data_IF_100316518570
#
_entry.id   IF_100316518570
#
_cell.length_a   1.000
_cell.length_b   1.000
_cell.length_c   1.000
_cell.angle_alpha   90.00
_cell.angle_beta   90.00
_cell.angle_gamma   90.00
#
_symmetry.space_group_name_H-M   'P 1'
#
loop_
_entity.id
_entity.type
_entity.pdbx_description
1 polymer ?
#
# COMPACT_ATOMS: atom_id res chain seq x y z
N UNK A 1 -0.01 20.51 36.11
CA UNK A 1 -1.03 20.43 35.71
C UNK A 1 -1.14 19.89 33.88
N UNK A 2 -2.07 18.98 33.36
CA UNK A 2 -1.80 18.96 31.94
C UNK A 2 -2.50 20.18 31.73
N UNK A 3 -2.26 20.14 30.15
CA UNK A 3 -2.88 21.46 29.16
C UNK A 3 -3.00 21.33 28.08
N UNK A 4 -4.02 20.92 27.56
CA UNK A 4 -4.68 20.68 25.91
C UNK A 4 -4.10 21.92 25.02
N UNK A 5 -3.64 21.45 23.82
CA UNK A 5 -3.69 22.17 22.86
C UNK A 5 -4.17 21.45 21.27
N UNK A 6 -5.09 22.39 20.47
CA UNK A 6 -4.98 22.21 19.45
C UNK A 6 -4.53 23.32 18.27
N UNK A 7 -4.18 23.01 17.40
CA UNK A 7 -3.08 23.84 16.55
C UNK A 7 -2.88 22.97 14.97
N UNK A 8 -2.97 23.90 13.99
CA UNK A 8 -2.69 23.26 12.50
C UNK A 8 -1.54 22.94 12.42
N UNK A 9 -0.51 22.74 13.49
CA UNK A 9 1.01 22.39 13.26
C UNK A 9 1.25 21.89 14.58
N UNK A 10 2.33 21.22 13.63
CA UNK A 10 3.18 20.20 14.90
C UNK A 10 4.41 20.47 14.54
N UNK A 11 5.57 20.44 15.21
CA UNK A 11 7.21 20.41 15.23
C UNK A 11 7.18 19.01 15.11
N UNK A 12 8.20 18.80 14.23
CA UNK A 12 8.81 17.63 13.52
C UNK A 12 9.02 16.69 15.15
N UNK A 13 9.87 17.50 16.09
CA UNK A 13 9.59 16.74 17.23
C UNK A 13 8.72 16.47 18.12
N UNK A 14 7.42 16.88 17.88
CA UNK A 14 6.16 16.56 18.48
C UNK A 14 5.83 15.35 17.75
N UNK A 15 5.66 15.59 16.57
CA UNK A 15 5.57 14.35 15.34
C UNK A 15 6.07 13.24 16.01
N UNK A 16 7.31 13.18 15.96
CA UNK A 16 8.60 11.91 16.58
C UNK A 16 7.70 11.70 17.58
N UNK A 17 7.49 12.35 18.69
CA UNK A 17 6.67 11.68 19.85
C UNK A 17 5.82 10.58 19.35
N UNK A 18 5.03 11.41 18.92
CA UNK A 18 3.86 10.77 18.45
C UNK A 18 3.60 9.38 17.74
N UNK A 19 4.39 9.59 16.79
CA UNK A 19 4.73 7.87 15.72
C UNK A 19 5.55 6.77 16.52
N UNK A 20 6.23 7.55 17.44
CA UNK A 20 7.78 6.70 18.31
C UNK A 20 6.60 5.90 19.13
N UNK A 21 5.74 6.67 20.17
CA UNK A 21 4.46 6.07 21.08
C UNK A 21 3.64 4.85 20.35
N UNK A 22 3.13 5.43 18.90
CA UNK A 22 2.45 4.35 18.47
C UNK A 22 3.42 2.96 17.87
N UNK A 23 4.38 3.03 17.17
CA UNK A 23 5.80 2.54 16.85
C UNK A 23 6.10 1.01 18.08
N UNK A 24 5.92 1.75 19.50
CA UNK A 24 5.96 0.82 20.71
C UNK A 24 5.31 -0.15 21.02
N UNK A 25 3.79 1.04 20.69
CA UNK A 25 2.97 0.06 21.24
C UNK A 25 2.37 -1.16 20.06
N UNK A 26 2.53 -0.79 19.01
CA UNK A 26 2.75 -1.91 17.98
C UNK A 26 3.75 -2.92 17.92
N UNK A 27 4.96 -2.61 17.94
CA UNK A 27 5.74 -3.42 18.25
C UNK A 27 5.63 -4.73 19.31
N UNK A 28 5.13 -4.24 20.95
CA UNK A 28 4.55 -4.54 21.96
C UNK A 28 3.57 -5.78 21.74
N UNK A 29 2.51 -5.66 20.84
CA UNK A 29 1.22 -5.98 20.26
C UNK A 29 1.47 -6.73 19.32
N UNK A 30 2.57 -6.65 18.91
CA UNK A 30 3.41 -7.78 17.27
C UNK A 30 4.12 -8.26 17.43
N UNK A 31 4.77 -8.57 18.69
CA UNK A 31 5.56 -9.33 18.45
C UNK A 31 6.80 -9.94 17.71
N UNK A 32 7.79 -9.43 17.09
CA UNK A 32 8.10 -9.83 15.99
C UNK A 32 8.04 -9.61 14.70
N UNK A 33 6.67 -8.52 14.99
CA UNK A 33 5.98 -7.92 12.87
C UNK A 33 7.51 -7.14 12.59
N UNK A 34 8.24 -7.21 11.27
CA UNK A 34 9.17 -7.87 10.32
C UNK A 34 9.01 -6.36 9.25
N UNK A 35 8.56 -5.63 9.31
CA UNK A 35 8.45 -4.66 8.07
C UNK A 35 9.78 -4.85 6.83
N UNK A 36 9.55 -5.69 6.07
CA UNK A 36 10.28 -5.15 5.19
C UNK A 36 10.09 -4.85 3.65
N UNK A 37 11.00 -3.50 3.24
CA UNK A 37 10.47 -2.68 2.23
C UNK A 37 10.35 -3.59 0.74
N UNK A 38 9.91 -3.10 -0.43
CA UNK A 38 9.71 -4.11 -1.26
C UNK A 38 9.47 -2.97 -2.68
N UNK A 39 10.09 -3.23 -3.73
CA UNK A 39 9.73 -2.08 -4.70
C UNK A 39 9.92 -2.94 -6.12
N UNK A 40 9.16 -2.64 -7.06
CA UNK A 40 9.66 -2.96 -8.25
C UNK A 40 9.37 -2.18 -9.65
N UNK A 41 10.62 -1.77 -10.81
CA UNK A 41 10.99 -1.17 -11.36
C UNK A 41 10.80 -1.21 -13.06
N UNK A 42 9.88 -0.51 -13.97
CA UNK A 42 10.49 -1.13 -14.94
C UNK A 42 10.96 0.40 -15.56
N UNK A 43 12.53 0.04 -15.92
CA UNK A 43 12.86 0.83 -16.54
C UNK A 43 13.29 1.34 -18.23
N UNK A 44 13.37 1.83 -19.22
CA UNK A 44 13.36 1.87 -20.54
C UNK A 44 14.43 3.32 -20.83
N UNK A 45 15.95 2.74 -21.15
CA UNK A 45 16.79 3.94 -21.29
C UNK A 45 17.37 4.97 -20.09
N UNK A 46 17.16 4.14 -18.81
CA UNK A 46 17.81 4.57 -17.51
C UNK A 46 16.08 5.08 -17.00
N UNK A 47 15.35 5.70 -17.82
CA UNK A 47 14.24 6.50 -16.98
C UNK A 47 13.66 5.20 -16.31
N UNK A 48 12.68 5.21 -15.70
CA UNK A 48 11.08 4.53 -14.88
C UNK A 48 10.13 4.83 -15.73
N UNK A 49 10.05 3.85 -15.99
CA UNK A 49 8.18 4.07 -16.76
C UNK A 49 6.89 3.08 -16.17
N UNK A 50 7.39 2.50 -14.99
CA UNK A 50 6.53 1.45 -14.63
C UNK A 50 6.79 1.69 -12.92
N UNK A 51 6.29 1.50 -11.99
CA UNK A 51 6.42 0.52 -11.04
C UNK A 51 5.80 0.35 -9.59
N UNK A 52 6.00 -0.31 -8.50
CA UNK A 52 5.33 -0.01 -7.55
C UNK A 52 5.91 -0.19 -6.07
N UNK A 53 5.57 -0.01 -5.07
CA UNK A 53 6.55 -0.54 -4.00
C UNK A 53 5.36 -0.17 -2.71
N UNK A 54 5.85 -1.30 -1.55
CA UNK A 54 5.00 -1.34 -0.41
C UNK A 54 6.09 -1.86 0.65
N UNK A 55 5.41 -2.55 1.13
CA UNK A 55 5.95 -3.56 2.49
C UNK A 55 5.93 -4.57 2.38
N UNK A 56 6.02 -5.54 2.92
CA UNK A 56 5.79 -6.83 3.38
C UNK A 56 6.06 -7.04 5.11
N UNK A 57 4.84 -7.30 5.83
CA UNK A 57 4.47 -7.36 7.45
C UNK A 57 3.84 -8.48 7.91
N UNK A 58 4.32 -9.40 8.78
CA UNK A 58 3.85 -10.31 9.21
C UNK A 58 3.29 -11.25 7.81
N UNK A 59 2.11 -11.34 7.73
CA UNK A 59 1.43 -12.84 6.58
C UNK A 59 0.96 -11.26 5.43
N UNK A 60 1.10 -10.29 4.94
CA UNK A 60 1.04 -9.63 4.24
C UNK A 60 1.72 -8.33 3.59
N UNK A 61 1.35 -8.57 2.26
CA UNK A 61 2.01 -7.42 0.98
C UNK A 61 1.06 -6.16 1.49
N UNK A 62 1.76 -4.69 1.61
CA UNK A 62 0.64 -3.89 1.69
C UNK A 62 1.23 -3.22 0.36
N UNK A 63 0.50 -2.67 -0.61
CA UNK A 63 1.01 -2.43 -1.43
C UNK A 63 0.73 -0.69 -1.40
N UNK A 64 1.94 0.05 -1.73
CA UNK A 64 1.55 1.58 -1.56
C UNK A 64 1.50 2.40 -2.74
N UNK A 65 2.45 2.25 -3.48
CA UNK A 65 2.31 2.77 -4.72
C UNK A 65 2.47 1.84 -5.95
N UNK A 66 1.30 2.03 -6.85
CA UNK A 66 1.44 1.78 -8.16
C UNK A 66 1.55 2.15 -9.15
N UNK A 67 2.00 2.50 -10.00
CA UNK A 67 2.25 3.39 -10.96
C UNK A 67 2.60 3.14 -12.63
N UNK A 68 1.95 3.50 -13.76
CA UNK A 68 2.61 3.24 -15.25
C UNK A 68 2.50 4.93 -15.99
N UNK A 69 3.75 5.32 -16.57
CA UNK A 69 4.17 6.67 -17.05
C UNK A 69 2.78 6.62 -18.12
N UNK A 70 1.62 7.70 -18.23
CA UNK A 70 0.80 8.18 -19.35
C UNK A 70 1.11 7.30 -20.77
N UNK A 71 1.95 7.63 -21.34
CA UNK A 71 2.14 6.98 -22.55
C UNK A 71 3.05 5.72 -22.64
N UNK A 72 2.99 4.74 -21.33
CA UNK A 72 2.91 3.31 -21.64
C UNK A 72 1.75 2.24 -21.17
N UNK A 73 0.54 3.24 -20.70
CA UNK A 73 -0.87 2.89 -20.27
C UNK A 73 -1.27 1.98 -21.36
N UNK A 74 -2.37 1.25 -20.73
CA UNK A 74 -3.45 0.08 -21.20
C UNK A 74 -2.39 -0.73 -22.47
N UNK A 75 -0.84 -0.91 -21.54
CA UNK A 75 0.00 -2.31 -21.88
C UNK A 75 0.46 -3.47 -20.99
N UNK A 76 -0.79 -3.44 -19.94
CA UNK A 76 -0.76 -4.19 -19.45
C UNK A 76 0.69 -4.18 -17.81
N UNK A 77 1.14 -3.07 -17.91
CA UNK A 77 2.35 -3.11 -17.20
C UNK A 77 1.97 -2.90 -16.03
N UNK A 78 1.05 -2.01 -15.56
CA UNK A 78 0.09 -2.16 -13.97
C UNK A 78 0.14 -3.75 -13.22
N UNK A 79 -0.24 -4.37 -13.88
CA UNK A 79 -0.33 -6.08 -13.70
C UNK A 79 0.44 -7.00 -13.96
N UNK A 80 1.50 -6.53 -14.13
CA UNK A 80 2.93 -6.90 -14.20
C UNK A 80 3.48 -6.74 -13.42
N UNK A 81 3.75 -5.32 -13.02
CA UNK A 81 4.48 -5.08 -11.52
C UNK A 81 3.39 -5.34 -10.18
N UNK A 82 2.48 -5.91 -10.43
CA UNK A 82 1.61 -6.12 -9.25
C UNK A 82 1.98 -7.54 -9.10
N UNK A 83 1.97 -8.55 -9.85
CA UNK A 83 2.00 -9.67 -10.29
C UNK A 83 3.57 -10.11 -9.63
N UNK A 84 4.89 -9.27 -9.98
CA UNK A 84 6.10 -9.40 -9.38
C UNK A 84 6.29 -8.91 -8.00
N UNK A 85 5.67 -7.89 -7.62
CA UNK A 85 5.19 -7.96 -6.26
C UNK A 85 4.47 -8.88 -5.25
N UNK A 86 3.95 -9.59 -5.89
CA UNK A 86 2.95 -10.83 -4.96
C UNK A 86 3.79 -11.95 -5.27
N UNK A 87 4.45 -12.00 -6.40
CA UNK A 87 5.39 -13.36 -6.32
C UNK A 87 6.76 -13.22 -5.17
N UNK A 88 7.15 -12.23 -4.51
CA UNK A 88 8.41 -11.80 -4.03
C UNK A 88 7.59 -11.38 -2.75
N UNK A 89 6.11 -11.32 -2.61
CA UNK A 89 5.22 -11.64 -1.31
C UNK A 89 5.74 -12.93 -1.06
N UNK A 90 4.90 -13.91 -1.99
CA UNK A 90 4.77 -15.20 -1.72
C UNK A 90 6.22 -15.81 -1.24
N UNK A 91 7.45 -15.24 -1.92
CA UNK A 91 8.75 -15.46 -1.54
C UNK A 91 9.00 -15.53 0.04
N UNK A 92 8.33 -14.86 0.65
CA UNK A 92 8.30 -14.14 1.86
C UNK A 92 7.49 -14.68 2.71
N UNK A 93 6.41 -15.13 2.29
CA UNK A 93 5.80 -16.08 3.23
C UNK A 93 4.53 -15.36 3.20
N UNK A 94 4.04 -14.08 3.07
CA UNK A 94 2.98 -13.78 2.31
C UNK A 94 1.74 -14.34 1.87
N UNK A 95 0.45 -14.36 3.07
CA UNK A 95 -0.62 -15.27 2.93
C UNK A 95 -1.68 -14.13 1.84
N UNK A 96 -1.72 -12.84 1.92
CA UNK A 96 -2.15 -12.00 1.04
C UNK A 96 -1.73 -10.74 0.25
N UNK A 97 -2.48 -9.85 -0.22
CA UNK A 97 -2.35 -9.17 -0.40
C UNK A 97 -2.90 -7.56 -0.10
N UNK A 98 -2.46 -6.12 0.17
CA UNK A 98 -3.46 -5.05 0.50
C UNK A 98 -3.40 -4.68 -0.45
N UNK A 99 -4.40 -4.01 -1.32
CA UNK A 99 -4.35 -2.39 -2.14
C UNK A 99 -5.64 -1.66 -1.99
N UNK A 100 -5.44 -0.43 -2.37
CA UNK A 100 -6.35 0.76 -2.20
C UNK A 100 -6.25 1.64 -3.45
N UNK A 101 -7.47 2.52 -3.74
CA UNK A 101 -7.34 3.20 -4.72
C UNK A 101 -8.55 4.01 -4.76
N UNK A 102 -8.67 5.13 -5.50
CA UNK A 102 -10.11 6.16 -5.48
C UNK A 102 -10.62 6.54 -6.83
N UNK A 103 -10.33 5.43 -7.71
CA UNK A 103 -10.83 5.39 -8.75
C UNK A 103 -11.83 3.96 -8.85
N UNK A 104 -13.08 4.16 -9.20
CA UNK A 104 -13.75 2.77 -9.22
C UNK A 104 -13.16 1.68 -10.60
N UNK A 105 -12.60 2.68 -11.81
CA UNK A 105 -12.08 2.09 -12.54
C UNK A 105 -11.19 1.07 -12.49
N UNK A 106 -10.11 1.89 -11.47
CA UNK A 106 -8.92 1.03 -11.31
C UNK A 106 -9.22 -0.02 -9.78
N UNK A 107 -10.45 -0.04 -9.19
CA UNK A 107 -11.25 -1.35 -8.59
C UNK A 107 -11.33 -1.99 -9.19
N UNK A 108 -12.02 -1.97 -10.54
CA UNK A 108 -12.67 -2.76 -11.16
C UNK A 108 -11.35 -3.78 -11.74
N UNK A 109 -10.45 -2.99 -12.02
CA UNK A 109 -9.11 -3.88 -13.04
C UNK A 109 -8.84 -4.59 -11.91
N UNK A 110 -8.27 -4.30 -10.37
CA UNK A 110 -7.95 -5.05 -9.20
C UNK A 110 -8.99 -6.31 -9.03
N UNK A 111 -9.97 -5.99 -8.93
CA UNK A 111 -10.96 -7.16 -8.93
C UNK A 111 -11.04 -8.23 -10.02
N UNK A 112 -10.26 -7.62 -11.30
CA UNK A 112 -10.06 -9.33 -12.19
C UNK A 112 -8.97 -9.82 -11.83
N UNK A 113 -8.25 -8.77 -11.47
CA UNK A 113 -6.43 -9.55 -11.31
C UNK A 113 -6.44 -10.46 -9.44
N UNK A 114 -7.98 -10.50 -8.85
CA UNK A 114 -8.25 -11.27 -8.26
C UNK A 114 -8.40 -10.77 -6.58
N UNK A 115 -8.38 -9.68 -6.74
CA UNK A 115 -8.51 -8.68 -5.28
C UNK A 115 -10.14 -8.40 -5.30
N UNK A 116 -10.56 -8.84 -4.21
CA UNK A 116 -12.20 -8.74 -3.32
C UNK A 116 -12.08 -7.23 -2.60
N UNK A 117 -13.45 -6.60 -2.48
CA UNK A 117 -13.60 -5.33 -1.70
C UNK A 117 -13.45 -6.27 -0.32
N UNK A 118 -13.14 -5.68 0.44
CA UNK A 118 -13.30 -5.66 1.80
C UNK A 118 -13.63 -4.53 3.05
N UNK A 119 -13.28 -3.48 2.34
CA UNK A 119 -14.87 -1.97 2.60
C UNK A 119 -14.13 -1.00 1.64
N UNK A 120 -15.53 -0.09 1.57
CA UNK A 120 -15.63 0.81 0.42
C UNK A 120 -15.84 2.50 1.75
N UNK A 121 -15.38 3.23 1.47
CA UNK A 121 -15.29 4.68 2.08
C UNK A 121 -15.83 5.50 1.14
N UNK A 122 -17.18 5.95 1.05
CA UNK A 122 -18.17 6.89 0.04
C UNK A 122 -17.16 8.20 0.13
N UNK A 123 -17.15 9.26 -0.09
CA UNK A 123 -16.41 10.62 -0.27
C UNK A 123 -15.67 10.81 0.80
N UNK A 124 -14.70 9.79 0.28
CA UNK A 124 -13.38 9.82 1.24
C UNK A 124 -12.58 10.93 0.81
N UNK A 125 -12.64 11.53 -0.34
CA UNK A 125 -11.86 12.90 -0.19
C UNK A 125 -12.82 13.50 -1.99
N UNK A 126 -13.51 14.35 -1.61
CA UNK A 126 -14.68 14.55 -2.53
C UNK A 126 -15.38 13.85 -3.00
N UNK A 127 -15.95 13.58 -4.39
CA UNK A 127 -16.75 13.31 -4.45
C UNK A 127 -16.38 11.30 -4.66
N UNK A 128 -14.68 11.34 -4.66
CA UNK A 128 -14.44 10.32 -4.52
C UNK A 128 -14.44 8.73 -3.61
N UNK A 129 -14.74 7.62 -3.72
CA UNK A 129 -14.80 6.59 -2.79
C UNK A 129 -13.55 6.18 -2.86
N UNK A 130 -13.34 5.35 -1.43
CA UNK A 130 -11.73 4.76 -1.01
C UNK A 130 -12.17 3.13 -1.15
N UNK A 131 -11.55 2.60 -1.98
CA UNK A 131 -11.80 0.66 -2.21
C UNK A 131 -10.60 0.56 -1.31
N UNK A 132 -10.86 -0.50 -0.46
CA UNK A 132 -9.37 -1.19 0.33
C UNK A 132 -9.78 -2.76 -0.05
N UNK A 133 -9.08 -3.79 -1.00
CA UNK A 133 -9.09 -4.38 -1.45
C UNK A 133 -8.11 -5.42 -0.93
N UNK A 134 -8.45 -6.53 -0.91
CA UNK A 134 -7.31 -7.95 -0.61
C UNK A 134 -7.59 -9.10 -1.52
N UNK A 135 -6.46 -10.00 -1.89
CA UNK A 135 -6.10 -10.75 -2.45
C UNK A 135 -5.26 -11.89 -1.99
N UNK A 136 -5.99 -12.98 -1.79
CA UNK A 136 -5.04 -14.46 -1.27
C UNK A 136 -4.29 -14.78 -2.15
N UNK A 137 -2.99 -14.92 -1.56
CA UNK A 137 -1.79 -15.09 -2.14
C UNK A 137 -1.50 -16.82 -1.70
N UNK A 138 -2.20 -17.48 -1.16
CA UNK A 138 -2.19 -18.70 -1.03
C UNK A 138 -2.79 -19.41 -1.53
N UNK A 139 -2.24 -21.21 -2.28
CA UNK A 139 -3.46 -21.62 -2.84
C UNK A 139 -4.10 -22.48 -1.86
#
# INVERSE_FOLDING_TARGET
MPEWSVSETATEEELAVLSEGVLRVGRALAANGNARPLACFLRDRGSIIAGGSGRTEFDRLFVQYLWVAEEHRCCGLGSEVLARLEAEARKRGSKDALIETLSDRVAALYGRLGYKPVATIPRYVGGFTRHIMVKALEE
#
